data_IF_805693868272
#
_entry.id   IF_805693868272
#
_cell.length_a   1.000
_cell.length_b   1.000
_cell.length_c   1.000
_cell.angle_alpha   90.00
_cell.angle_beta   90.00
_cell.angle_gamma   90.00
#
_symmetry.space_group_name_H-M   'P 1'
#
loop_
_entity.id
_entity.type
_entity.pdbx_description
1 polymer ?
#
# COMPACT_ATOMS: atom_id res chain seq x y z
N UNK A 1 -2.21 -32.40 -17.26
CA UNK A 1 -1.41 -31.09 -17.03
C UNK A 1 -1.62 -30.45 -15.33
N UNK A 2 -0.57 -30.45 -15.17
CA UNK A 2 -0.59 -30.14 -13.75
C UNK A 2 -0.69 -28.21 -14.14
N UNK A 3 -1.11 -27.78 -12.73
CA UNK A 3 -2.12 -26.35 -12.38
C UNK A 3 -0.79 -25.16 -12.77
N UNK A 4 0.51 -25.79 -12.50
CA UNK A 4 2.01 -24.79 -12.91
C UNK A 4 1.75 -24.99 -14.58
N UNK A 5 1.47 -25.79 -15.02
CA UNK A 5 1.82 -25.61 -16.53
C UNK A 5 0.61 -24.84 -17.00
N UNK A 6 -0.29 -24.95 -16.91
CA UNK A 6 -1.38 -23.72 -17.29
C UNK A 6 -0.97 -22.44 -17.06
N UNK A 7 -0.56 -21.95 -15.46
CA UNK A 7 -0.03 -20.86 -15.43
C UNK A 7 0.67 -20.07 -16.32
N UNK A 8 1.92 -21.00 -16.72
CA UNK A 8 3.11 -20.72 -17.01
C UNK A 8 2.24 -20.49 -18.80
N UNK A 9 1.61 -21.50 -19.46
CA UNK A 9 1.00 -21.40 -20.39
C UNK A 9 -0.07 -19.82 -20.66
N UNK A 10 -0.62 -19.40 -19.48
CA UNK A 10 -1.10 -18.02 -19.94
C UNK A 10 -0.54 -16.89 -19.69
N UNK A 11 0.57 -17.01 -19.01
CA UNK A 11 2.01 -15.87 -18.60
C UNK A 11 2.30 -16.11 -20.06
N UNK A 12 2.36 -16.75 -20.63
CA UNK A 12 3.67 -16.54 -22.08
C UNK A 12 2.57 -16.46 -23.04
N UNK A 13 1.20 -16.22 -23.13
CA UNK A 13 0.22 -16.02 -24.26
C UNK A 13 0.15 -14.18 -23.81
N UNK A 14 0.04 -14.03 -22.81
CA UNK A 14 -0.33 -12.75 -22.21
C UNK A 14 0.77 -11.58 -22.80
N UNK A 15 2.12 -12.51 -22.31
CA UNK A 15 3.42 -11.41 -23.00
C UNK A 15 3.52 -11.67 -24.27
N UNK A 16 3.25 -12.82 -25.39
CA UNK A 16 3.32 -12.76 -26.76
C UNK A 16 2.28 -11.44 -27.42
N UNK A 17 1.49 -11.12 -26.66
CA UNK A 17 0.75 -10.62 -27.73
C UNK A 17 0.57 -8.87 -27.76
N UNK A 18 1.62 -8.71 -26.46
CA UNK A 18 2.24 -7.33 -26.31
C UNK A 18 3.64 -6.94 -26.72
N UNK A 19 4.64 -8.42 -27.37
CA UNK A 19 5.59 -8.23 -28.34
C UNK A 19 5.96 -7.79 -29.49
N UNK A 20 4.45 -7.79 -30.47
CA UNK A 20 4.41 -7.84 -31.83
C UNK A 20 4.74 -6.28 -32.16
N UNK A 21 4.51 -5.31 -31.59
CA UNK A 21 4.44 -3.75 -32.21
C UNK A 21 5.03 -2.83 -31.47
N UNK A 22 6.48 -3.11 -30.72
CA UNK A 22 6.82 -1.97 -29.71
C UNK A 22 8.52 -1.92 -29.80
N UNK A 23 9.09 -0.96 -29.96
CA UNK A 23 10.86 -0.85 -29.85
C UNK A 23 11.37 -1.49 -28.31
N UNK A 24 12.62 -1.95 -28.68
CA UNK A 24 13.42 -2.61 -27.82
C UNK A 24 13.01 -2.27 -26.59
N UNK A 25 13.41 -0.94 -26.36
CA UNK A 25 12.86 -0.53 -25.07
C UNK A 25 11.66 -0.56 -24.43
N UNK A 26 10.88 -0.13 -24.98
CA UNK A 26 9.80 -0.43 -24.53
C UNK A 26 8.93 -1.60 -24.29
N UNK A 27 9.85 -2.95 -24.83
CA UNK A 27 9.84 -4.05 -24.25
C UNK A 27 10.37 -4.56 -23.15
N UNK A 28 11.60 -4.14 -22.73
CA UNK A 28 12.03 -4.60 -21.86
C UNK A 28 11.64 -3.79 -19.92
N UNK A 29 10.54 -2.78 -20.74
CA UNK A 29 9.95 -2.00 -19.46
C UNK A 29 8.83 -2.80 -19.16
N UNK A 30 8.07 -3.12 -20.42
CA UNK A 30 7.20 -4.18 -19.92
C UNK A 30 7.03 -5.57 -19.76
N UNK A 31 8.25 -6.20 -19.72
CA UNK A 31 9.01 -7.42 -19.13
C UNK A 31 9.11 -7.28 -17.83
N UNK A 32 9.72 -6.34 -17.23
CA UNK A 32 9.93 -5.67 -15.64
C UNK A 32 8.99 -5.31 -15.02
N UNK A 33 8.19 -4.76 -15.80
CA UNK A 33 6.43 -4.40 -14.94
C UNK A 33 5.76 -6.18 -15.16
N UNK A 34 5.86 -6.83 -16.27
CA UNK A 34 5.14 -7.93 -15.88
C UNK A 34 5.53 -9.22 -15.09
N UNK A 35 6.66 -9.04 -14.51
CA UNK A 35 7.20 -9.61 -13.54
C UNK A 35 7.04 -8.71 -12.39
N UNK A 36 7.01 -7.88 -12.10
CA UNK A 36 6.88 -7.22 -11.13
C UNK A 36 5.31 -7.55 -10.42
N UNK A 37 4.36 -7.43 -11.59
CA UNK A 37 3.12 -7.58 -11.54
C UNK A 37 2.69 -8.98 -10.66
N UNK A 38 3.39 -10.18 -11.09
CA UNK A 38 3.22 -11.32 -11.22
C UNK A 38 3.88 -11.27 -10.04
N UNK A 39 4.62 -11.29 -9.72
CA UNK A 39 5.39 -11.30 -8.18
C UNK A 39 4.19 -10.61 -7.20
N UNK A 40 3.76 -9.31 -7.79
CA UNK A 40 2.56 -9.16 -6.59
C UNK A 40 1.38 -9.68 -6.40
N UNK A 41 0.77 -10.22 -7.43
CA UNK A 41 -0.01 -10.79 -7.14
C UNK A 41 0.00 -12.33 -6.50
N UNK A 42 1.39 -13.10 -6.66
CA UNK A 42 1.76 -14.19 -5.84
C UNK A 42 1.75 -13.59 -4.32
N UNK A 43 2.45 -12.14 -4.08
CA UNK A 43 2.67 -11.99 -2.86
C UNK A 43 1.36 -11.40 -2.06
N UNK A 44 -0.04 -11.21 -2.42
CA UNK A 44 -1.26 -10.67 -2.41
C UNK A 44 -1.84 -11.49 -2.04
N UNK A 45 -1.69 -13.04 -2.49
CA UNK A 45 -2.27 -14.46 -2.12
C UNK A 45 -2.04 -15.08 -1.03
N UNK A 46 -0.53 -14.59 -0.18
CA UNK A 46 0.59 -15.39 0.52
C UNK A 46 0.45 -14.43 1.88
N UNK A 47 0.36 -13.08 1.66
CA UNK A 47 0.48 -12.26 2.55
C UNK A 47 -0.14 -12.16 3.78
N UNK A 48 0.35 -12.73 5.31
CA UNK A 48 0.22 -12.58 6.45
C UNK A 48 -0.16 -11.05 7.48
N UNK A 49 0.72 -10.29 6.96
CA UNK A 49 1.73 -9.49 7.41
C UNK A 49 1.57 -8.24 6.20
N UNK A 50 0.99 -6.92 7.05
CA UNK A 50 1.05 -5.72 6.65
C UNK A 50 2.40 -4.99 5.92
N UNK A 51 3.07 -5.65 6.60
CA UNK A 51 4.23 -4.60 7.17
C UNK A 51 5.75 -4.92 6.04
N UNK A 52 5.31 -6.56 5.85
CA UNK A 52 5.70 -6.93 4.66
C UNK A 52 5.36 -6.87 3.22
N UNK A 53 3.72 -6.67 3.62
CA UNK A 53 3.16 -6.01 1.53
C UNK A 53 3.85 -4.48 1.50
N UNK A 54 3.62 -3.74 3.09
CA UNK A 54 3.96 -2.29 2.54
C UNK A 54 5.32 -2.25 2.18
N UNK A 55 6.84 -3.15 2.84
CA UNK A 55 8.26 -2.57 2.70
C UNK A 55 7.78 -3.72 1.25
N UNK A 56 8.04 -4.30 0.48
CA UNK A 56 7.61 -4.79 -0.83
C UNK A 56 6.97 -3.97 -1.53
N UNK A 57 5.84 -2.98 -1.42
CA UNK A 57 5.31 -1.77 -2.69
C UNK A 57 6.48 -1.24 -2.62
N UNK A 58 7.09 -0.74 -1.34
CA UNK A 58 8.06 0.32 -1.11
C UNK A 58 9.49 -0.23 -2.14
N UNK A 59 9.80 -1.33 -2.30
CA UNK A 59 10.90 -1.73 -3.04
C UNK A 59 10.33 -1.31 -4.37
N UNK A 60 9.25 -1.82 -4.63
CA UNK A 60 8.56 -1.12 -6.28
C UNK A 60 8.86 -0.31 -6.85
N UNK A 61 8.05 1.04 -5.59
CA UNK A 61 8.51 2.40 -5.77
C UNK A 61 9.96 2.91 -6.44
N UNK A 62 10.49 2.59 -5.47
CA UNK A 62 12.00 2.41 -5.67
C UNK A 62 12.54 2.13 -6.45
N UNK A 63 12.49 0.88 -7.51
CA UNK A 63 12.80 0.97 -8.35
C UNK A 63 11.86 1.59 -9.89
N UNK A 64 11.04 1.39 -9.92
CA UNK A 64 10.31 2.41 -11.13
C UNK A 64 9.84 3.60 -11.07
N UNK A 65 10.05 4.33 -10.06
CA UNK A 65 9.80 5.42 -9.78
C UNK A 65 11.38 6.12 -8.54
N UNK A 66 12.61 5.86 -9.31
CA UNK A 66 13.79 5.99 -8.74
C UNK A 66 13.98 7.27 -8.54
N UNK A 67 13.43 8.01 -9.08
CA UNK A 67 13.32 9.94 -9.17
C UNK A 67 12.61 10.05 -8.07
N UNK A 68 11.83 9.72 -8.08
CA UNK A 68 10.99 10.07 -6.70
C UNK A 68 10.78 9.84 -5.15
N UNK A 69 10.14 10.46 -4.43
CA UNK A 69 10.16 9.81 -3.02
C UNK A 69 8.77 9.70 -2.29
N UNK A 70 8.40 8.57 -2.01
CA UNK A 70 6.96 8.51 -2.03
C UNK A 70 6.78 7.99 -0.77
N UNK A 71 5.66 8.44 0.00
CA UNK A 71 5.14 8.75 1.44
C UNK A 71 4.20 8.23 1.28
N UNK A 72 3.90 6.61 2.84
CA UNK A 72 2.49 5.81 2.29
C UNK A 72 2.11 5.83 3.37
N UNK A 73 0.68 6.27 3.21
CA UNK A 73 -0.05 6.33 5.03
C UNK A 73 -0.73 5.36 5.02
N UNK A 74 -1.29 4.13 5.81
CA UNK A 74 -2.41 3.55 5.33
C UNK A 74 -2.78 3.93 6.74
N UNK A 75 -4.70 3.83 6.69
CA UNK A 75 -5.01 3.95 7.88
C UNK A 75 -5.61 1.91 8.31
N UNK A 76 -5.94 2.09 9.64
CA UNK A 76 -6.34 0.51 9.95
C UNK A 76 -7.85 0.71 9.61
N UNK A 77 -8.42 -0.36 9.87
CA UNK A 77 -9.98 -1.02 9.62
C UNK A 77 -10.79 -0.20 10.43
N UNK A 78 -10.20 0.94 11.30
CA UNK A 78 -11.46 2.02 12.08
C UNK A 78 -11.27 3.12 10.95
N UNK A 79 -10.60 3.17 10.32
CA UNK A 79 -10.37 4.36 9.46
C UNK A 79 -8.63 5.37 9.99
N UNK A 80 -8.31 5.05 10.92
CA UNK A 80 -6.98 5.89 11.53
C UNK A 80 -5.76 5.98 10.84
N UNK A 81 -5.22 6.68 10.88
CA UNK A 81 -3.78 6.51 10.87
C UNK A 81 -3.30 5.20 11.33
N UNK A 82 -2.48 4.44 10.85
CA UNK A 82 -2.03 3.34 11.10
C UNK A 82 -0.11 3.79 11.23
N UNK A 83 0.28 4.37 12.48
CA UNK A 83 1.54 5.09 12.53
C UNK A 83 2.38 4.26 12.37
N UNK A 84 2.45 2.76 13.26
CA UNK A 84 3.30 2.09 13.39
C UNK A 84 3.97 1.61 11.48
N UNK A 85 2.89 1.51 10.21
CA UNK A 85 2.88 0.90 8.72
C UNK A 85 3.20 1.82 8.31
N UNK A 86 3.67 3.43 8.71
CA UNK A 86 3.46 4.64 8.18
C UNK A 86 4.86 4.08 6.79
N UNK A 87 5.36 4.30 5.64
CA UNK A 87 6.85 3.68 4.65
C UNK A 87 6.85 5.16 3.97
N UNK A 88 8.62 5.19 3.66
CA UNK A 88 9.05 6.11 2.80
C UNK A 88 9.41 5.23 1.76
N UNK A 89 9.22 5.14 0.57
CA UNK A 89 10.61 4.92 -0.78
C UNK A 89 10.99 5.68 -1.36
N UNK A 90 12.26 6.11 -1.18
CA UNK A 90 13.50 6.86 -1.65
C UNK A 90 14.14 6.31 -2.15
N UNK A 91 15.41 6.69 -3.13
CA UNK A 91 16.58 5.79 -3.48
C UNK A 91 17.45 6.91 -2.20
N UNK A 92 19.22 6.13 -2.70
CA UNK A 92 20.02 6.48 -1.94
C UNK A 92 20.38 7.84 -1.37
N UNK A 93 20.50 8.25 -2.88
CA UNK A 93 21.08 9.76 -3.17
C UNK A 93 19.59 10.99 -2.16
N UNK A 94 18.67 10.71 -1.62
CA UNK A 94 17.49 11.22 -1.02
C UNK A 94 17.56 10.85 0.65
N UNK A 95 18.39 10.15 1.39
CA UNK A 95 18.43 10.02 2.59
C UNK A 95 18.20 10.73 3.50
N UNK A 96 18.60 11.89 3.17
CA UNK A 96 18.76 13.42 4.01
C UNK A 96 17.22 13.31 4.21
N UNK A 97 16.97 13.33 3.00
CA UNK A 97 14.72 13.91 2.72
C UNK A 97 14.16 13.42 3.81
N UNK A 98 14.36 12.09 2.94
CA UNK A 98 14.23 10.75 3.72
C UNK A 98 13.35 10.63 5.31
N UNK A 99 15.15 11.01 5.93
CA UNK A 99 14.63 10.97 7.30
C UNK A 99 14.11 12.47 7.87
N UNK A 100 14.04 13.71 6.76
CA UNK A 100 13.38 14.95 7.28
C UNK A 100 12.49 14.38 7.22
N UNK A 101 11.68 13.94 6.46
CA UNK A 101 10.20 13.28 6.34
C UNK A 101 9.70 12.77 7.19
N UNK A 102 10.65 11.94 7.96
CA UNK A 102 9.93 10.27 9.01
C UNK A 102 10.27 11.97 10.43
N UNK A 103 11.44 12.75 10.40
CA UNK A 103 11.09 13.54 11.29
C UNK A 103 9.80 14.32 11.19
N UNK A 104 9.65 14.59 10.50
CA UNK A 104 8.26 15.72 10.71
C UNK A 104 7.15 14.94 10.56
N UNK A 105 6.80 13.66 10.12
CA UNK A 105 5.99 12.77 10.28
C UNK A 105 5.80 12.09 12.16
N UNK A 106 7.27 12.13 12.98
CA UNK A 106 7.04 11.90 14.13
C UNK A 106 6.61 13.44 14.82
N UNK A 107 6.68 14.75 14.13
CA UNK A 107 6.54 15.77 15.00
C UNK A 107 5.17 15.44 14.92
N UNK A 108 4.52 15.77 13.97
CA UNK A 108 3.33 16.07 13.45
C UNK A 108 2.08 15.43 14.79
N UNK A 109 2.92 14.65 15.32
CA UNK A 109 1.46 14.21 16.59
C UNK A 109 0.70 14.00 16.27
N UNK A 110 0.08 12.86 14.92
CA UNK A 110 -1.76 12.58 14.84
C UNK A 110 -2.01 12.35 16.33
N UNK A 111 -3.27 13.00 16.53
CA UNK A 111 -4.37 12.68 17.29
C UNK A 111 -4.90 11.14 17.18
N UNK A 112 -4.96 10.33 18.49
CA UNK A 112 -5.19 9.53 19.02
C UNK A 112 -6.26 8.98 18.04
N UNK A 113 -7.06 10.04 17.53
CA UNK A 113 -8.35 9.44 16.75
C UNK A 113 -8.38 10.69 15.79
N UNK A 114 -7.23 10.62 14.75
CA UNK A 114 -6.89 11.10 13.65
C UNK A 114 -7.85 10.90 12.44
N UNK A 115 -8.85 11.84 12.69
CA UNK A 115 -10.28 11.94 11.18
C UNK A 115 -9.52 11.99 10.16
N UNK A 116 -9.90 11.59 8.90
CA UNK A 116 -10.07 11.84 7.21
C UNK A 116 -10.26 13.46 7.25
N UNK A 117 -10.85 13.89 7.95
CA UNK A 117 -11.28 15.35 7.85
C UNK A 117 -9.80 16.29 8.21
N UNK A 118 -8.94 15.74 9.08
CA UNK A 118 -7.72 16.31 9.21
C UNK A 118 -6.51 16.58 8.26
N UNK A 119 -6.94 15.94 7.46
CA UNK A 119 -5.49 15.24 6.27
C UNK A 119 -5.46 16.87 5.71
N UNK A 120 -6.19 17.61 5.19
CA UNK A 120 -6.04 18.88 5.10
C UNK A 120 -4.98 19.32 5.89
N UNK A 121 -5.13 19.26 7.05
CA UNK A 121 -4.29 20.74 7.82
C UNK A 121 -2.74 20.21 7.78
N UNK A 122 -2.76 18.32 8.23
CA UNK A 122 -1.53 17.27 7.54
C UNK A 122 -0.56 18.18 6.06
N UNK A 123 -1.53 18.06 5.07
CA UNK A 123 -1.07 18.22 4.17
C UNK A 123 -0.27 19.89 3.56
N UNK A 124 -1.36 20.82 4.33
CA UNK A 124 -0.73 22.27 4.12
C UNK A 124 0.49 22.41 4.77
N UNK A 125 0.88 21.51 6.15
CA UNK A 125 1.82 21.43 7.12
C UNK A 125 2.80 20.88 5.98
N UNK A 126 2.57 19.59 5.67
CA UNK A 126 3.61 18.86 4.57
C UNK A 126 4.60 19.96 3.48
N UNK A 127 3.52 20.41 2.93
CA UNK A 127 3.47 21.76 1.89
C UNK A 127 4.48 23.22 2.30
N UNK A 128 4.12 23.34 3.32
CA UNK A 128 4.86 24.37 3.90
C UNK A 128 6.55 24.14 4.41
N UNK A 129 6.46 22.84 4.90
CA UNK A 129 7.88 22.30 4.77
C UNK A 129 8.41 22.03 4.01
N UNK A 130 8.12 21.07 3.08
CA UNK A 130 8.91 20.92 1.93
C UNK A 130 8.28 21.63 0.60
N UNK A 131 8.32 22.92 0.82
CA UNK A 131 8.37 24.00 -0.49
C UNK A 131 9.28 23.98 -1.80
N UNK A 132 10.05 22.90 -1.65
CA UNK A 132 11.15 22.56 -2.74
C UNK A 132 10.61 21.71 -3.35
N UNK A 133 9.49 21.12 -3.14
CA UNK A 133 9.25 19.93 -3.79
C UNK A 133 7.50 20.46 -4.51
N UNK A 134 7.24 19.55 -5.42
CA UNK A 134 6.29 19.42 -5.61
C UNK A 134 5.34 18.29 -5.28
N UNK A 135 4.46 18.84 -4.16
CA UNK A 135 3.70 17.20 -4.01
C UNK A 135 2.48 17.09 -4.18
N UNK A 136 2.44 16.08 -4.91
CA UNK A 136 1.33 15.00 -5.57
C UNK A 136 0.35 14.57 -4.54
N UNK A 137 -0.96 14.35 -4.09
CA UNK A 137 -1.51 13.43 -3.38
C UNK A 137 -2.49 12.57 -3.74
N UNK A 138 -2.76 11.28 -3.64
CA UNK A 138 -3.27 10.33 -3.84
C UNK A 138 -4.18 9.43 -2.86
N UNK A 139 -5.76 9.47 -2.90
CA UNK A 139 -5.64 8.37 -1.98
C UNK A 139 -5.76 6.95 -2.70
N UNK A 140 -5.66 5.91 -1.58
CA UNK A 140 -6.04 4.75 -1.50
C UNK A 140 -7.29 4.06 -1.37
N UNK A 141 -7.92 3.76 -2.46
CA UNK A 141 -9.17 3.70 -2.69
C UNK A 141 -9.75 2.07 -2.52
N UNK A 142 -10.22 1.70 -1.72
CA UNK A 142 -10.92 -0.37 -1.92
C UNK A 142 -12.43 -0.01 -1.73
N UNK A 143 -13.36 -1.25 -2.90
CA UNK A 143 -14.40 -0.44 -2.37
C UNK A 143 -15.29 0.64 -1.91
N UNK A 144 -14.95 1.50 -2.35
CA UNK A 144 -15.28 3.10 -1.76
C UNK A 144 -14.71 3.09 -0.42
N UNK A 145 -14.04 2.89 -0.09
CA UNK A 145 -13.19 3.10 0.94
C UNK A 145 -12.13 3.19 1.44
N UNK A 146 -11.72 4.65 1.63
CA UNK A 146 -10.43 4.82 1.54
C UNK A 146 -9.70 3.75 2.74
N UNK A 147 -8.46 3.61 2.02
CA UNK A 147 -7.01 2.67 3.02
C UNK A 147 -5.90 2.97 3.28
N UNK A 148 -5.75 4.32 2.90
CA UNK A 148 -4.68 5.42 2.99
C UNK A 148 -4.57 6.80 2.17
N UNK A 149 -3.66 6.88 2.12
CA UNK A 149 -2.70 8.08 1.20
C UNK A 149 -1.40 7.98 0.68
N UNK A 150 -0.84 8.52 -0.55
CA UNK A 150 0.19 8.29 -1.19
C UNK A 150 0.11 10.03 -0.90
N UNK A 151 1.84 10.46 -0.91
CA UNK A 151 2.29 11.61 -0.84
C UNK A 151 3.50 11.36 -2.13
N UNK A 152 3.70 12.22 -3.24
CA UNK A 152 4.77 11.96 -3.93
C UNK A 152 5.50 13.39 -4.42
N UNK A 153 6.67 13.35 -3.75
CA UNK A 153 7.70 14.37 -3.53
C UNK A 153 8.61 14.57 -4.94
N UNK A 154 8.19 15.25 -5.62
CA UNK A 154 8.78 15.92 -7.47
C UNK A 154 9.96 16.77 -6.46
N UNK A 155 11.10 16.33 -7.24
CA UNK A 155 12.42 17.78 -7.08
C UNK A 155 11.94 18.71 -8.57
N UNK A 156 11.96 17.59 -9.34
CA UNK A 156 11.13 18.89 -10.49
C UNK A 156 10.33 18.96 -10.71
N UNK A 157 9.76 20.62 -10.19
CA UNK A 157 7.96 20.84 -10.24
C UNK A 157 7.74 20.92 -11.90
N UNK A 158 8.20 20.52 -12.73
CA UNK A 158 7.83 20.59 -14.08
C UNK A 158 7.80 19.39 -14.16
N UNK A 159 8.15 18.19 -13.45
CA UNK A 159 7.72 16.61 -14.11
C UNK A 159 6.38 16.60 -14.11
N UNK A 160 6.27 15.46 -14.84
CA UNK A 160 5.12 14.98 -15.59
C UNK A 160 3.83 13.95 -14.06
N UNK A 161 3.28 14.33 -13.91
CA UNK A 161 2.69 13.69 -12.53
C UNK A 161 2.69 11.80 -12.60
N UNK A 162 3.18 11.19 -11.71
CA UNK A 162 3.35 9.81 -11.70
C UNK A 162 1.43 9.34 -11.54
N UNK A 163 0.86 9.79 -11.24
CA UNK A 163 -0.34 9.51 -10.55
C UNK A 163 -1.58 9.02 -11.72
N UNK A 164 -1.03 9.53 -13.36
CA UNK A 164 -1.77 9.12 -14.30
C UNK A 164 -0.79 8.03 -15.23
N UNK A 165 -0.24 7.78 -14.40
CA UNK A 165 0.65 6.29 -14.92
C UNK A 165 0.51 5.02 -14.46
N UNK A 166 0.43 4.15 -15.59
CA UNK A 166 -0.71 3.08 -15.49
C UNK A 166 0.20 2.03 -14.32
N UNK A 167 1.52 2.06 -14.20
CA UNK A 167 2.38 1.13 -13.47
C UNK A 167 2.09 1.64 -11.84
N UNK A 168 1.94 3.36 -11.92
CA UNK A 168 1.61 3.77 -10.28
C UNK A 168 0.66 3.43 -10.07
N UNK A 169 -0.80 2.93 -10.99
CA UNK A 169 -2.21 2.90 -10.73
C UNK A 169 -2.34 1.54 -10.32
N UNK A 170 -1.46 0.60 -11.23
CA UNK A 170 -1.45 -0.71 -10.74
C UNK A 170 -1.06 -0.88 -9.19
N UNK A 171 -0.24 -0.79 -9.41
CA UNK A 171 0.95 -0.86 -7.69
C UNK A 171 0.01 -0.48 -6.58
N UNK A 172 -0.78 1.14 -7.07
CA UNK A 172 -1.59 1.78 -5.81
C UNK A 172 -3.27 0.79 -5.67
N UNK A 173 -3.46 -0.07 -6.94
CA UNK A 173 -4.39 -0.69 -6.40
C UNK A 173 -4.63 -2.23 -5.77
N UNK A 174 -3.04 -2.80 -6.50
CA UNK A 174 -2.25 -3.81 -5.87
C UNK A 174 -2.69 -3.28 -4.28
N UNK A 175 -1.97 -2.19 -3.92
CA UNK A 175 -1.78 -1.71 -2.21
C UNK A 175 -3.05 -1.54 -1.37
N UNK A 176 -4.41 -1.23 -2.46
CA UNK A 176 -5.43 -1.13 -1.66
C UNK A 176 -6.42 -2.18 -1.33
N UNK A 177 -6.35 -2.84 -2.63
CA UNK A 177 -6.71 -4.60 -2.40
C UNK A 177 -5.99 -5.22 -1.01
N UNK A 178 -4.70 -5.34 -1.34
CA UNK A 178 -3.94 -6.14 0.08
C UNK A 178 -4.14 -5.42 1.36
N UNK A 179 -4.53 -4.19 1.78
CA UNK A 179 -4.77 -3.44 3.11
C UNK A 179 -6.03 -3.71 3.33
N UNK A 180 -7.36 -3.69 2.17
CA UNK A 180 -8.91 -4.23 2.39
C UNK A 180 -8.69 -6.05 2.53
N UNK A 181 -7.99 -6.41 2.34
CA UNK A 181 -7.24 -7.93 2.71
C UNK A 181 -7.73 -8.53 3.94
N UNK A 182 -6.05 -7.36 4.21
CA UNK A 182 -5.63 -7.55 6.19
C UNK A 182 -6.62 -7.21 6.68
N UNK A 183 -7.51 -6.18 6.80
CA UNK A 183 -8.65 -5.27 7.12
C UNK A 183 -9.63 -6.65 7.34
N UNK A 184 -10.18 -6.88 6.62
CA UNK A 184 -10.93 -7.91 6.51
C UNK A 184 -10.46 -9.36 7.16
N UNK A 185 -9.34 -10.25 7.35
CA UNK A 185 -9.17 -10.94 7.56
C UNK A 185 -9.04 -10.32 9.56
N UNK A 186 -8.09 -8.93 10.08
CA UNK A 186 -8.24 -9.06 11.76
C UNK A 186 -9.70 -8.98 11.82
N UNK A 187 -10.80 -8.19 10.92
CA UNK A 187 -12.18 -8.17 11.26
C UNK A 187 -12.74 -9.25 11.98
N UNK A 188 -12.62 -10.76 11.12
CA UNK A 188 -12.96 -11.61 11.01
C UNK A 188 -12.05 -12.26 12.64
N UNK A 189 -10.91 -12.27 12.71
CA UNK A 189 -10.29 -12.93 13.60
C UNK A 189 -11.11 -12.20 15.25
N UNK A 190 -11.27 -10.81 15.38
CA UNK A 190 -11.79 -10.14 16.07
C UNK A 190 -13.39 -11.03 16.50
N UNK A 191 -14.28 -10.91 15.43
CA UNK A 191 -15.25 -11.65 15.67
C UNK A 191 -15.23 -12.98 15.95
N UNK A 192 -14.28 -13.87 15.63
CA UNK A 192 -13.98 -15.34 15.84
C UNK A 192 -13.72 -15.57 17.61
N UNK A 193 -12.95 -14.40 18.00
CA UNK A 193 -12.59 -14.52 19.39
C UNK A 193 -14.05 -14.22 20.32
N UNK A 194 -14.62 -12.92 19.95
CA UNK A 194 -15.95 -12.51 20.67
C UNK A 194 -17.00 -13.59 20.60
N UNK A 195 -17.01 -14.58 19.74
CA UNK A 195 -17.67 -15.62 19.36
C UNK A 195 -17.37 -16.92 20.44
N UNK A 196 -15.79 -17.20 20.65
CA UNK A 196 -15.32 -17.99 21.47
C UNK A 196 -15.64 -17.80 22.98
N UNK A 197 -15.13 -16.03 23.29
CA UNK A 197 -15.80 -15.68 24.60
C UNK A 197 -17.23 -15.64 25.00
N UNK A 198 -18.09 -15.91 24.34
CA UNK A 198 -19.55 -15.67 24.70
C UNK A 198 -19.68 -17.23 24.91
N UNK A 199 -18.97 -17.75 23.84
CA UNK A 199 -19.23 -19.47 24.15
C UNK A 199 -18.54 -19.92 25.54
N UNK A 200 -17.80 -19.57 25.79
CA UNK A 200 -17.17 -20.30 27.39
C UNK A 200 -17.71 -19.29 28.33
N UNK A 201 -18.37 -17.65 28.14
CA UNK A 201 -19.37 -17.29 29.03
C UNK A 201 -20.45 -18.44 29.91
N UNK A 202 -21.23 -18.89 28.70
CA UNK A 202 -22.49 -19.43 28.53
C UNK A 202 -21.93 -20.75 29.20
N UNK A 203 -20.89 -21.45 28.79
CA UNK A 203 -20.33 -22.66 29.82
C UNK A 203 -20.47 -22.78 30.91
N UNK A 204 -19.68 -21.64 31.48
CA UNK A 204 -19.16 -21.12 33.16
C UNK A 204 -20.61 -21.15 33.31
N UNK A 205 -21.33 -20.11 32.78
CA UNK A 205 -22.69 -19.70 33.54
C UNK A 205 -23.75 -20.88 33.93
N UNK A 206 -23.72 -22.08 32.36
CA UNK A 206 -24.38 -23.27 32.60
C UNK A 206 -23.46 -24.01 34.02
N UNK A 207 -22.06 -24.35 34.28
CA UNK A 207 -21.92 -25.15 35.03
C UNK A 207 -22.05 -24.53 36.56
N UNK A 208 -22.56 -23.28 36.62
CA UNK A 208 -22.74 -22.37 37.74
C UNK A 208 -23.91 -22.27 38.29
N UNK A 209 -24.92 -22.36 37.58
CA UNK A 209 -26.78 -22.62 37.91
C UNK A 209 -26.60 -24.07 38.74
N UNK A 210 -27.22 -24.00 39.94
CA UNK A 210 -27.78 -25.21 40.27
C UNK A 210 -29.14 -25.93 39.44
N UNK A 211 -28.95 -26.88 39.15
CA UNK A 211 -30.78 -27.39 38.70
C UNK A 211 -31.71 -27.54 39.54
#
# INVERSE_FOLDING_TARGET
MTNNQKEKLFSNKFIQKYLDNESTESLENKYKFAEIASSLAYYLKSFSNVDKLLDYICLIFKHIFYDKIILIIPLNFEGEIWNENVRISANNQSENIQEEINIFFKQFQFPKNFKIKEIPTFENSLKNKFKEFKIETTKILSRGKCRGFIYIFNKDISSQSIIEDQNFNFIQNSLALGLENYCLIKTKKKHENVDREISTGAEIQSQLLPD
#
